data_IF_021441552401
#
_entry.id   IF_021441552401
#
_cell.length_a   1.000
_cell.length_b   1.000
_cell.length_c   1.000
_cell.angle_alpha   90.00
_cell.angle_beta   90.00
_cell.angle_gamma   90.00
#
_symmetry.space_group_name_H-M   'P 1'
#
loop_
_entity.id
_entity.type
_entity.pdbx_description
1 polymer ?
#
# COMPACT_ATOMS: atom_id res chain seq x y z
N UNK A 1 2.27 -12.68 4.64
CA UNK A 1 2.50 -11.79 5.30
C UNK A 1 2.71 -12.81 6.43
N UNK A 2 1.31 -13.08 6.80
CA UNK A 2 1.29 -14.15 8.48
C UNK A 2 2.79 -15.60 8.20
N UNK A 3 2.46 -15.98 6.97
CA UNK A 3 3.20 -17.38 6.74
C UNK A 3 4.45 -17.28 7.30
N UNK A 4 5.13 -15.82 6.60
CA UNK A 4 6.46 -15.43 6.23
C UNK A 4 7.32 -14.79 7.49
N UNK A 5 6.52 -14.61 8.62
CA UNK A 5 7.11 -14.25 10.42
C UNK A 5 6.74 -15.52 10.84
N UNK A 6 6.33 -16.82 10.35
CA UNK A 6 6.51 -18.46 11.57
C UNK A 6 4.60 -18.42 11.47
N UNK A 7 3.81 -17.77 11.66
CA UNK A 7 2.81 -17.99 12.39
C UNK A 7 1.67 -18.37 11.41
N UNK A 8 2.45 -19.68 10.28
CA UNK A 8 1.55 -20.45 9.22
C UNK A 8 0.16 -21.25 9.78
N UNK A 9 0.30 -21.50 10.82
CA UNK A 9 -1.27 -21.78 11.90
C UNK A 9 -2.24 -20.61 11.56
N UNK A 10 -1.92 -19.96 11.79
CA UNK A 10 -2.90 -18.70 11.79
C UNK A 10 -2.98 -18.33 10.55
N UNK A 11 -2.19 -18.05 9.49
CA UNK A 11 -2.18 -17.93 8.27
C UNK A 11 -3.46 -19.15 7.93
N UNK A 12 -3.48 -20.46 8.09
CA UNK A 12 -4.33 -21.33 7.33
C UNK A 12 -5.63 -21.46 7.84
N UNK A 13 -5.77 -20.40 9.28
CA UNK A 13 -7.28 -19.95 9.57
C UNK A 13 -7.31 -18.91 9.04
N UNK A 14 -6.55 -17.50 8.49
CA UNK A 14 -7.11 -16.69 8.07
C UNK A 14 -7.32 -16.72 6.79
N UNK A 15 -6.58 -18.00 6.00
CA UNK A 15 -7.17 -18.17 4.59
C UNK A 15 -8.74 -18.93 4.90
N UNK A 16 -8.87 -19.92 5.78
CA UNK A 16 -9.76 -20.61 5.89
C UNK A 16 -10.92 -19.77 6.35
N UNK A 17 -10.87 -18.64 6.78
CA UNK A 17 -11.67 -17.54 7.11
C UNK A 17 -11.95 -17.22 5.65
N UNK A 18 -11.20 -16.63 5.14
CA UNK A 18 -11.52 -15.69 3.70
C UNK A 18 -11.96 -16.94 2.86
N UNK A 19 -11.47 -18.21 2.72
CA UNK A 19 -12.61 -19.24 2.07
C UNK A 19 -14.38 -19.41 2.22
N UNK A 20 -14.09 -19.22 3.18
CA UNK A 20 -15.44 -19.38 4.00
C UNK A 20 -16.37 -18.13 3.65
N UNK A 21 -15.56 -16.94 3.69
CA UNK A 21 -16.09 -15.69 3.52
C UNK A 21 -16.64 -15.67 1.99
N UNK A 22 -15.33 -16.18 1.20
CA UNK A 22 -15.56 -16.84 -0.34
C UNK A 22 -16.69 -17.61 -0.90
N UNK A 23 -16.74 -18.65 -0.03
CA UNK A 23 -17.75 -19.65 -0.21
C UNK A 23 -19.16 -19.24 0.15
N UNK A 24 -19.27 -18.09 1.06
CA UNK A 24 -20.64 -17.50 1.18
C UNK A 24 -21.42 -16.55 0.01
N UNK A 25 -20.29 -15.55 -0.12
CA UNK A 25 -20.07 -14.71 -1.48
C UNK A 25 -21.01 -15.71 -2.78
N UNK A 26 -20.07 -17.06 -2.89
CA UNK A 26 -20.24 -17.65 -4.02
C UNK A 26 -21.82 -17.81 -3.75
N UNK A 27 -21.78 -18.52 -2.90
CA UNK A 27 -23.38 -18.85 -2.63
C UNK A 27 -24.60 -18.34 -2.85
N UNK A 28 -24.25 -16.63 -2.09
CA UNK A 28 -25.24 -15.38 -2.44
C UNK A 28 -25.28 -14.99 -3.78
N UNK A 29 -24.30 -14.29 -4.28
CA UNK A 29 -23.89 -13.73 -5.56
C UNK A 29 -23.84 -14.74 -6.84
N UNK A 30 -23.46 -15.82 -6.51
CA UNK A 30 -23.21 -17.27 -7.81
C UNK A 30 -21.99 -16.71 -8.18
N UNK A 31 -21.43 -17.74 -8.77
CA UNK A 31 -20.06 -18.27 -9.35
C UNK A 31 -19.89 -17.47 -10.36
N UNK A 32 -20.99 -16.86 -11.30
CA UNK A 32 -20.87 -16.04 -12.65
C UNK A 32 -20.41 -14.63 -12.12
N UNK A 33 -21.42 -14.35 -11.40
CA UNK A 33 -20.59 -12.63 -10.29
C UNK A 33 -19.44 -12.51 -10.06
N UNK A 34 -18.89 -13.67 -9.89
CA UNK A 34 -17.46 -13.56 -9.01
C UNK A 34 -16.03 -14.04 -10.06
N UNK A 35 -16.78 -14.73 -11.33
CA UNK A 35 -16.18 -14.66 -12.56
C UNK A 35 -16.10 -13.26 -13.43
N UNK A 36 -16.75 -12.35 -13.17
CA UNK A 36 -17.02 -10.98 -13.85
C UNK A 36 -16.55 -10.36 -12.97
N UNK A 37 -16.80 -10.52 -12.49
CA UNK A 37 -15.48 -9.46 -11.10
C UNK A 37 -14.00 -9.72 -11.02
N UNK A 38 -13.60 -11.09 -10.85
CA UNK A 38 -11.94 -11.55 -11.29
C UNK A 38 -11.85 -10.51 -12.87
N UNK A 39 -12.73 -10.68 -14.49
CA UNK A 39 -12.28 -10.78 -15.39
C UNK A 39 -11.77 -8.49 -15.29
N UNK A 40 -13.51 -8.06 -14.66
CA UNK A 40 -13.06 -7.16 -14.54
C UNK A 40 -12.27 -6.17 -13.75
N UNK A 41 -11.49 -6.76 -12.98
CA UNK A 41 -10.30 -6.20 -12.32
C UNK A 41 -8.85 -6.35 -13.17
N UNK A 42 -8.84 -7.87 -13.52
CA UNK A 42 -8.18 -7.98 -14.18
C UNK A 42 -7.73 -7.62 -15.71
N UNK A 43 -9.03 -7.00 -16.18
CA UNK A 43 -9.35 -5.59 -17.44
C UNK A 43 -9.55 -4.31 -17.05
N UNK A 44 -9.10 -3.81 -15.82
CA UNK A 44 -9.65 -2.61 -15.90
C UNK A 44 -9.61 -1.53 -17.05
N UNK A 45 -11.35 -0.87 -17.29
CA UNK A 45 -11.50 -0.26 -18.24
C UNK A 45 -10.14 0.87 -17.81
N UNK A 46 -9.71 0.83 -19.21
CA UNK A 46 -8.66 2.36 -19.62
C UNK A 46 -8.71 3.25 -18.65
N UNK A 47 -10.11 4.18 -18.66
CA UNK A 47 -10.57 5.36 -17.71
C UNK A 47 -10.50 5.34 -16.60
N UNK A 48 -10.21 3.71 -15.97
CA UNK A 48 -9.89 3.63 -14.15
C UNK A 48 -8.48 3.71 -14.43
N UNK A 49 -7.73 3.52 -15.24
CA UNK A 49 -5.87 3.98 -15.21
C UNK A 49 -5.57 4.76 -15.01
N UNK A 50 -6.40 5.80 -15.28
CA UNK A 50 -5.70 6.69 -15.81
C UNK A 50 -7.12 7.83 -14.65
N UNK A 51 -7.75 7.26 -14.27
CA UNK A 51 -8.98 7.99 -13.68
C UNK A 51 -8.61 8.83 -12.12
N UNK A 52 -8.30 10.55 -11.80
CA UNK A 52 -7.63 11.13 -11.33
C UNK A 52 -7.92 11.01 -9.54
N UNK A 53 -8.99 10.21 -9.30
CA UNK A 53 -9.58 9.55 -7.65
C UNK A 53 -8.52 8.27 -7.56
N UNK A 54 -7.92 7.65 -8.65
CA UNK A 54 -7.12 6.40 -8.42
C UNK A 54 -5.43 7.11 -8.15
N UNK A 55 -5.52 7.12 -6.89
CA UNK A 55 -4.59 7.42 -6.55
C UNK A 55 -3.10 6.23 -6.09
N UNK A 56 -3.62 5.29 -6.91
CA UNK A 56 -2.43 4.23 -6.98
C UNK A 56 -1.40 4.13 -7.73
N UNK A 57 -0.33 3.28 -7.30
CA UNK A 57 1.17 3.68 -7.83
C UNK A 57 0.48 3.33 -9.71
N UNK A 58 -0.16 2.34 -10.13
CA UNK A 58 -0.57 2.15 -11.41
C UNK A 58 -1.09 3.67 -11.97
N UNK A 59 -2.39 4.01 -11.29
CA UNK A 59 -3.00 4.99 -11.26
C UNK A 59 -1.95 6.28 -11.70
N UNK A 60 -1.24 6.21 -11.22
CA UNK A 60 0.38 7.65 -11.36
C UNK A 60 0.90 7.63 -12.33
N UNK A 61 1.65 6.25 -12.51
CA UNK A 61 2.15 5.66 -13.49
C UNK A 61 1.63 5.67 -14.95
N UNK A 62 0.26 5.57 -15.11
CA UNK A 62 -0.43 5.48 -16.26
C UNK A 62 -0.56 7.23 -16.48
N UNK A 63 -1.61 8.25 -15.78
CA UNK A 63 -1.49 9.10 -15.78
C UNK A 63 -0.35 9.96 -16.17
N UNK A 64 0.57 9.68 -15.86
CA UNK A 64 2.17 10.31 -16.31
C UNK A 64 2.42 9.93 -17.41
N UNK A 65 2.58 8.82 -18.35
CA UNK A 65 3.06 8.16 -19.31
C UNK A 65 1.97 7.29 -20.15
N UNK A 66 0.56 7.15 -20.07
CA UNK A 66 -0.55 6.67 -21.03
C UNK A 66 -1.47 7.81 -21.65
N UNK A 67 -1.07 9.04 -21.31
CA UNK A 67 -2.30 9.77 -21.49
C UNK A 67 -2.02 10.17 -22.94
N UNK A 68 -0.95 9.93 -23.59
CA UNK A 68 -0.59 9.92 -25.08
C UNK A 68 -1.06 8.32 -25.67
N UNK A 69 -2.00 7.52 -25.08
CA UNK A 69 -1.94 5.93 -25.97
C UNK A 69 -0.77 5.04 -26.34
N UNK A 70 0.58 5.63 -26.52
CA UNK A 70 1.83 4.99 -27.16
C UNK A 70 2.24 4.39 -25.77
N UNK A 71 2.34 5.19 -24.60
CA UNK A 71 2.71 5.12 -23.19
C UNK A 71 2.19 4.05 -22.50
N UNK A 72 1.44 3.34 -22.49
CA UNK A 72 0.61 2.07 -21.97
C UNK A 72 1.28 0.61 -21.52
N UNK A 73 2.27 -0.12 -22.32
CA UNK A 73 2.88 -0.86 -22.49
C UNK A 73 4.00 -0.83 -21.64
N UNK A 74 4.76 0.27 -21.58
CA UNK A 74 5.68 1.31 -20.51
C UNK A 74 4.75 0.99 -19.03
N UNK A 75 3.98 2.06 -19.39
CA UNK A 75 3.25 2.51 -17.61
C UNK A 75 2.93 0.86 -17.12
N UNK A 76 2.13 -0.08 -17.91
CA UNK A 76 2.12 -1.60 -17.19
C UNK A 76 3.43 -2.15 -16.71
N UNK A 77 4.50 -1.95 -17.68
CA UNK A 77 5.74 -2.53 -17.30
C UNK A 77 6.33 -1.89 -16.42
N UNK A 78 6.16 -0.88 -16.36
CA UNK A 78 6.95 -0.20 -14.99
C UNK A 78 5.71 0.03 -13.59
N UNK A 79 4.73 -0.71 -13.98
CA UNK A 79 4.21 -0.86 -12.60
C UNK A 79 4.32 -2.00 -12.25
N UNK A 80 4.26 -2.94 -12.80
CA UNK A 80 4.94 -4.51 -12.61
C UNK A 80 6.12 -4.53 -11.68
N UNK A 81 7.40 -3.58 -12.61
CA UNK A 81 8.49 -3.62 -11.59
C UNK A 81 8.22 -3.16 -10.53
N UNK A 82 7.74 -1.72 -10.33
CA UNK A 82 7.37 -1.26 -8.78
C UNK A 82 6.61 -2.54 -7.84
N UNK A 83 5.76 -2.96 -8.30
CA UNK A 83 5.02 -3.87 -7.88
C UNK A 83 6.10 -4.70 -7.13
N UNK A 84 6.91 -5.56 -7.79
CA UNK A 84 7.83 -5.78 -7.43
C UNK A 84 9.18 -5.73 -6.68
N UNK A 85 9.56 -4.42 -7.12
CA UNK A 85 10.12 -3.66 -5.94
C UNK A 85 9.56 -3.66 -4.66
N UNK A 86 8.21 -3.59 -4.54
CA UNK A 86 7.85 -3.08 -3.39
C UNK A 86 7.57 -4.56 -2.67
N UNK A 87 7.07 -5.50 -3.07
CA UNK A 87 7.67 -6.73 -2.63
C UNK A 87 8.24 -6.77 -2.20
N UNK A 88 9.68 -6.93 -3.35
CA UNK A 88 11.45 -7.66 -2.78
C UNK A 88 11.56 -6.54 -1.56
N UNK A 89 11.03 -5.56 -1.51
CA UNK A 89 11.78 -4.68 0.04
C UNK A 89 11.03 -4.81 0.96
N UNK A 90 9.47 -5.24 1.16
CA UNK A 90 8.51 -5.38 2.07
C UNK A 90 8.94 -7.30 2.46
N UNK A 91 9.23 -7.85 1.58
CA UNK A 91 10.01 -9.12 1.98
C UNK A 91 11.09 -9.62 2.23
N UNK A 92 11.93 -8.16 2.11
CA UNK A 92 13.15 -8.45 2.99
C UNK A 92 13.65 -7.76 4.31
N UNK A 93 12.23 -7.04 4.73
CA UNK A 93 12.39 -6.11 5.46
C UNK A 93 11.40 -6.81 6.79
N UNK A 94 10.49 -7.39 6.83
CA UNK A 94 10.05 -8.19 7.32
C UNK A 94 10.75 -9.86 7.85
N UNK A 95 11.27 -9.67 9.02
CA UNK A 95 11.64 -11.10 9.89
C UNK A 95 10.82 -12.04 9.28
N UNK A 96 11.57 -13.33 9.71
CA UNK A 96 11.23 -14.61 9.40
C UNK A 96 10.44 -15.17 10.68
N UNK A 97 10.72 -14.95 11.56
CA UNK A 97 10.62 -15.21 13.02
C UNK A 97 10.34 -14.15 14.08
N UNK A 98 8.71 -14.08 14.18
CA UNK A 98 8.68 -13.32 15.61
C UNK A 98 7.85 -13.41 16.58
N UNK A 99 8.13 -13.22 18.20
CA UNK A 99 6.79 -13.58 19.21
C UNK A 99 5.72 -12.68 18.93
N UNK A 100 4.98 -13.05 19.51
CA UNK A 100 3.46 -12.58 19.55
C UNK A 100 3.25 -11.08 19.72
N UNK A 101 3.89 -10.95 21.22
CA UNK A 101 3.91 -9.47 21.95
C UNK A 101 4.84 -8.17 21.56
N UNK A 102 5.70 -8.59 20.20
CA UNK A 102 6.57 -8.13 20.04
C UNK A 102 6.41 -6.43 19.03
N UNK A 103 6.44 -5.02 19.65
CA UNK A 103 6.80 -4.57 18.24
C UNK A 103 6.95 -4.55 17.10
N UNK A 104 7.91 -5.62 16.92
CA UNK A 104 8.55 -5.94 15.55
C UNK A 104 6.93 -6.83 14.77
N UNK A 105 6.76 -7.20 15.40
CA UNK A 105 4.61 -7.75 14.98
C UNK A 105 4.04 -6.82 14.41
N UNK A 106 3.61 -5.61 15.02
CA UNK A 106 3.62 -4.61 14.79
C UNK A 106 3.69 -3.70 13.93
N UNK A 107 4.93 -3.61 13.63
CA UNK A 107 5.64 -2.95 12.55
C UNK A 107 5.80 -3.95 11.35
N UNK A 108 6.00 -5.01 11.39
CA UNK A 108 5.46 -5.89 10.30
C UNK A 108 4.23 -5.65 9.30
N UNK A 109 3.00 -5.55 10.48
CA UNK A 109 1.90 -5.50 9.94
C UNK A 109 1.59 -4.27 9.55
N UNK A 110 2.02 -3.19 9.91
CA UNK A 110 1.33 -1.66 9.52
C UNK A 110 2.78 -1.68 7.99
N UNK A 111 3.66 -2.19 7.92
CA UNK A 111 4.43 -2.16 6.52
C UNK A 111 3.34 -3.56 5.70
N UNK A 112 2.67 -4.43 6.29
CA UNK A 112 1.77 -5.05 5.01
C UNK A 112 0.44 -4.26 4.60
N UNK A 113 0.07 -3.84 5.18
CA UNK A 113 -0.66 -2.27 4.82
C UNK A 113 -0.59 -1.58 4.46
N UNK A 114 0.78 -0.64 4.35
CA UNK A 114 1.39 0.01 3.26
C UNK A 114 1.27 -0.87 2.21
N UNK A 115 1.90 -2.07 2.44
CA UNK A 115 1.98 -2.65 0.81
C UNK A 115 0.76 -2.98 0.05
N UNK A 116 -0.17 -3.26 0.80
CA UNK A 116 -1.49 -3.36 0.56
C UNK A 116 -1.68 -2.25 -0.74
N UNK A 117 -2.14 -0.99 -0.15
CA UNK A 117 -2.68 0.18 -0.74
C UNK A 117 -1.42 0.50 -2.00
N UNK A 118 0.15 0.09 -1.80
CA UNK A 118 0.88 0.36 -2.75
C UNK A 118 1.10 -0.66 -3.82
N UNK A 119 0.65 -2.11 -3.89
CA UNK A 119 0.50 -2.63 -4.91
C UNK A 119 -1.57 -2.71 -5.04
N UNK A 120 -1.97 -2.41 -4.87
CA UNK A 120 -3.19 -2.44 -5.07
C UNK A 120 -3.30 -1.57 -6.66
N UNK A 121 -4.29 -1.96 -7.76
CA UNK A 121 -4.40 -1.41 -8.87
C UNK A 121 -5.41 -0.27 -8.67
N UNK A 122 -6.31 -0.17 -7.82
CA UNK A 122 -7.05 1.27 -7.43
C UNK A 122 -7.14 1.40 -5.86
N UNK A 123 -5.95 2.59 -5.69
CA UNK A 123 -6.59 2.79 -4.74
C UNK A 123 -7.34 4.70 -4.10
N UNK A 124 -8.33 4.32 -3.58
CA UNK A 124 -8.92 6.03 -3.75
C UNK A 124 -8.51 6.49 -2.02
N UNK A 125 -9.07 8.14 -1.94
CA UNK A 125 -8.15 8.82 -0.67
C UNK A 125 -9.57 7.97 0.92
N UNK A 126 -10.43 7.23 0.37
CA UNK A 126 -10.92 6.74 1.74
C UNK A 126 -10.11 5.60 2.08
N UNK A 127 -9.80 4.55 1.39
CA UNK A 127 -9.06 3.86 1.78
C UNK A 127 -7.27 4.32 2.51
N UNK A 128 -7.02 5.11 2.19
CA UNK A 128 -6.28 5.88 3.16
C UNK A 128 -6.33 5.66 4.82
N UNK A 129 -7.69 5.31 5.31
CA UNK A 129 -7.61 6.02 6.74
C UNK A 129 -7.15 4.37 6.89
N UNK A 130 -6.63 3.13 6.30
CA UNK A 130 -6.23 2.16 7.40
C UNK A 130 -5.10 2.29 7.75
N UNK A 131 -4.28 3.53 7.10
CA UNK A 131 -2.88 4.17 7.28
C UNK A 131 -2.91 4.45 8.86
N UNK A 132 -4.07 5.05 9.02
CA UNK A 132 -4.04 5.44 10.73
C UNK A 132 -4.27 4.60 11.65
N UNK A 133 -3.53 3.23 11.38
CA UNK A 133 -3.70 2.26 12.53
C UNK A 133 -2.21 1.99 12.42
N UNK A 134 -1.38 1.99 11.14
CA UNK A 134 0.50 2.21 11.35
C UNK A 134 0.57 3.33 11.97
N UNK A 135 0.03 4.44 11.64
CA UNK A 135 0.45 5.95 12.39
C UNK A 135 0.37 5.81 13.48
N UNK A 136 -1.28 5.25 14.13
CA UNK A 136 -1.13 5.04 15.54
C UNK A 136 -0.45 3.99 16.57
N UNK A 137 0.14 3.29 16.00
CA UNK A 137 1.24 2.30 16.42
C UNK A 137 1.98 2.89 16.18
N UNK A 138 3.08 3.69 15.43
CA UNK A 138 4.24 4.90 15.88
C UNK A 138 3.66 5.36 16.94
N UNK A 139 2.79 6.25 16.67
CA UNK A 139 2.41 7.38 18.00
C UNK A 139 2.27 6.89 19.83
N UNK A 140 2.07 5.63 19.47
CA UNK A 140 1.54 5.15 20.90
C UNK A 140 2.94 4.55 21.27
N UNK A 141 4.23 4.02 20.44
CA UNK A 141 4.88 3.92 20.91
C UNK A 141 5.97 4.36 21.56
N UNK A 142 6.83 3.84 22.85
CA UNK A 142 7.85 4.69 23.27
C UNK A 142 9.35 4.83 22.70
N UNK A 143 8.84 4.59 20.79
CA UNK A 143 10.30 4.64 20.29
C UNK A 143 10.11 6.18 19.61
N UNK A 144 9.16 6.57 19.84
CA UNK A 144 8.98 8.08 19.20
C UNK A 144 9.82 8.49 19.44
N UNK A 145 10.38 9.39 21.13
CA UNK A 145 11.06 9.67 22.14
C UNK A 145 12.21 9.30 21.76
N UNK A 146 12.56 8.02 21.08
CA UNK A 146 13.69 7.94 20.54
C UNK A 146 14.17 8.33 19.03
N UNK A 147 13.61 8.53 18.57
CA UNK A 147 13.61 8.51 17.13
C UNK A 147 14.91 10.04 16.78
N UNK A 148 15.56 10.01 15.43
CA UNK A 148 16.30 10.91 14.91
C UNK A 148 15.15 12.18 14.77
N UNK A 149 15.66 13.24 15.01
CA UNK A 149 15.28 14.22 13.97
C UNK A 149 14.85 13.93 12.47
N UNK A 150 15.74 13.37 11.90
CA UNK A 150 15.42 13.18 10.47
C UNK A 150 14.31 12.44 10.11
N UNK A 151 14.42 11.25 11.07
CA UNK A 151 13.24 10.54 11.06
C UNK A 151 11.40 11.21 11.07
N UNK A 152 11.43 12.14 12.30
CA UNK A 152 10.61 12.88 12.76
C UNK A 152 10.07 13.95 11.91
N UNK A 153 11.22 14.35 11.36
CA UNK A 153 10.69 15.72 9.95
C UNK A 153 10.13 14.90 9.10
N UNK A 154 11.08 13.44 8.73
CA UNK A 154 10.15 12.74 7.79
C UNK A 154 8.63 12.21 7.95
N UNK A 155 8.12 12.03 9.45
CA UNK A 155 7.33 10.94 9.72
C UNK A 155 6.12 12.66 9.34
N UNK A 156 6.76 13.45 9.84
CA UNK A 156 5.53 15.11 9.89
C UNK A 156 4.80 15.28 8.45
N UNK A 157 6.15 15.36 7.55
CA UNK A 157 5.96 15.42 6.25
C UNK A 157 5.45 14.41 5.47
N UNK A 158 5.08 12.54 5.61
CA UNK A 158 4.67 11.92 5.29
C UNK A 158 2.87 12.24 5.95
N UNK A 159 3.06 12.70 7.42
CA UNK A 159 1.48 12.46 7.87
C UNK A 159 1.06 13.81 7.20
N UNK A 160 1.51 15.42 6.95
CA UNK A 160 1.57 16.50 5.97
C UNK A 160 0.62 15.88 4.64
N UNK A 161 1.43 15.37 4.25
CA UNK A 161 1.56 14.51 2.52
C UNK A 161 0.23 13.44 2.71
N UNK A 162 -0.19 12.54 3.60
CA UNK A 162 -1.33 11.62 3.62
C UNK A 162 -2.83 12.78 4.03
N UNK A 163 -2.45 13.83 5.23
CA UNK A 163 -3.87 14.41 5.06
C UNK A 163 -3.97 15.73 4.45
N UNK A 164 -2.88 16.01 3.23
CA UNK A 164 -3.56 16.65 2.20
C UNK A 164 -4.85 16.65 1.46
N UNK A 165 -5.72 17.51 1.40
CA UNK A 165 -6.98 17.42 0.74
C UNK A 165 -6.72 17.81 -0.60
N UNK A 166 -6.57 17.07 -1.71
CA UNK A 166 -6.53 17.92 -3.08
C UNK A 166 -7.37 18.25 -3.40
N UNK A 167 -7.28 19.94 -2.88
CA UNK A 167 -7.65 21.23 -3.99
C UNK A 167 -6.95 20.88 -5.46
N UNK A 168 -6.39 19.87 -6.03
CA UNK A 168 -6.12 20.42 -7.47
C UNK A 168 -6.87 19.52 -8.20
N UNK A 169 -8.02 18.33 -7.54
CA UNK A 169 -8.90 17.80 -8.80
C UNK A 169 -9.84 18.75 -9.31
N UNK A 170 -9.78 19.63 -8.79
CA UNK A 170 -10.48 20.94 -10.11
C UNK A 170 -10.08 21.48 -11.07
N UNK A 171 -8.64 21.06 -10.95
CA UNK A 171 -7.95 21.60 -11.86
C UNK A 171 -7.87 20.59 -13.40
N UNK A 172 -8.18 20.62 -14.29
CA UNK A 172 -7.80 19.64 -15.50
C UNK A 172 -6.46 19.31 -16.05
N UNK A 173 -5.29 20.25 -15.94
CA UNK A 173 -4.11 19.99 -15.89
C UNK A 173 -3.40 19.54 -15.39
N UNK A 174 -3.82 18.75 -13.91
CA UNK A 174 -3.05 18.31 -12.91
C UNK A 174 -3.83 16.56 -13.34
N UNK A 175 -4.57 16.35 -14.31
CA UNK A 175 -4.77 14.83 -14.24
C UNK A 175 -4.33 13.95 -15.13
N UNK A 176 -3.10 14.58 -15.80
CA UNK A 176 -2.57 14.07 -17.09
C UNK A 176 -0.92 14.43 -16.71
N UNK A 177 0.11 13.26 -17.59
CA UNK A 177 1.35 14.04 -17.82
C UNK A 177 2.07 14.41 -16.19
N UNK A 178 3.31 15.33 -16.25
CA UNK A 178 3.76 15.79 -15.49
C UNK A 178 3.50 16.49 -14.43
N UNK A 179 2.65 17.31 -14.80
CA UNK A 179 1.90 18.35 -13.61
C UNK A 179 0.74 16.87 -12.79
N UNK A 180 0.68 15.57 -12.95
CA UNK A 180 0.00 14.89 -12.14
C UNK A 180 0.32 14.15 -11.32
N UNK A 181 2.34 14.31 -11.29
CA UNK A 181 2.77 13.59 -9.97
C UNK A 181 3.03 14.65 -8.89
N UNK A 182 2.01 16.03 -8.95
CA UNK A 182 2.06 16.87 -7.74
C UNK A 182 0.38 16.36 -6.71
N UNK A 183 0.08 15.26 -7.83
CA UNK A 183 -1.44 14.53 -7.18
C UNK A 183 -0.86 13.49 -6.73
N UNK A 184 -0.03 12.99 -6.81
CA UNK A 184 0.86 11.83 -6.14
C UNK A 184 1.44 11.99 -5.05
N UNK A 185 1.30 13.26 -3.70
CA UNK A 185 1.58 13.34 -2.60
C UNK A 185 1.78 12.49 -1.38
N UNK A 186 -0.23 11.71 -1.60
CA UNK A 186 -0.30 10.93 -1.02
C UNK A 186 0.62 10.06 -1.19
N UNK A 187 1.09 9.07 -2.37
CA UNK A 187 1.80 7.99 -2.36
C UNK A 187 3.10 7.77 -2.11
N UNK A 188 3.43 9.42 -1.68
CA UNK A 188 4.75 9.60 -1.52
C UNK A 188 4.98 9.52 0.46
N UNK A 189 3.54 10.17 0.86
CA UNK A 189 3.02 9.75 2.07
C UNK A 189 2.81 8.10 2.19
N UNK A 190 2.60 7.35 1.63
CA UNK A 190 2.58 6.15 1.89
C UNK A 190 3.78 5.35 2.09
N UNK A 191 4.76 5.72 0.56
CA UNK A 191 6.44 4.96 0.52
C UNK A 191 7.09 5.76 1.77
N UNK A 192 7.00 6.97 1.98
CA UNK A 192 7.44 7.39 3.10
C UNK A 192 7.35 7.02 4.70
N UNK A 193 5.88 6.23 5.01
CA UNK A 193 5.77 5.74 5.66
C UNK A 193 5.91 4.12 5.78
N UNK A 194 6.05 4.09 4.87
CA UNK A 194 7.02 2.25 4.58
C UNK A 194 8.20 2.21 4.72
N UNK A 195 9.25 3.27 4.33
CA UNK A 195 10.34 3.51 4.46
C UNK A 195 11.15 3.80 6.20
N UNK A 196 9.98 4.45 6.73
CA UNK A 196 10.16 4.40 8.64
C UNK A 196 10.16 2.96 8.77
N UNK A 197 8.95 2.09 8.56
CA UNK A 197 8.40 0.95 9.68
C UNK A 197 9.93 0.27 8.96
N UNK A 198 10.47 0.18 7.89
CA UNK A 198 11.47 -0.85 7.62
C UNK A 198 12.72 -0.48 8.32
N UNK A 199 12.74 0.61 8.75
CA UNK A 199 14.01 1.69 9.73
C UNK A 199 13.62 1.05 11.02
N UNK A 200 12.40 0.76 11.40
CA UNK A 200 11.95 0.30 12.76
C UNK A 200 11.82 -1.05 12.69
N UNK A 201 11.21 -1.64 11.74
CA UNK A 201 12.01 -3.45 11.64
C UNK A 201 13.49 -4.06 11.82
N UNK A 202 14.35 -3.37 10.84
CA UNK A 202 15.80 -3.08 10.77
C UNK A 202 16.46 -3.31 12.61
N UNK A 203 15.94 -1.65 12.84
CA UNK A 203 16.20 -1.41 14.35
C UNK A 203 16.06 -2.92 15.72
N UNK A 204 14.46 -3.13 15.18
CA UNK A 204 14.42 -3.69 16.64
C UNK A 204 14.84 -5.38 16.46
N UNK A 205 15.11 -5.81 15.02
CA UNK A 205 16.12 -6.95 14.89
C UNK A 205 17.50 -6.82 14.80
N UNK A 206 18.00 -5.77 15.43
CA UNK A 206 19.28 -5.58 15.93
C UNK A 206 19.78 -5.86 17.69
N UNK A 207 18.52 -5.03 18.32
CA UNK A 207 18.47 -5.39 19.46
C UNK A 207 18.32 -6.82 19.96
N UNK A 208 17.50 -7.71 19.08
CA UNK A 208 16.98 -9.37 19.08
C UNK A 208 18.31 -10.51 18.98
N UNK A 209 19.06 -9.28 18.14
CA UNK A 209 20.42 -10.15 17.51
C UNK A 209 21.27 -10.38 18.52
#
# INVERSE_FOLDING_TARGET
MLWWIGYRQVSFRALALAALGLGVGVLALGLAHHIEYVRYVTSLPDYLAAWTANISPRGTVHRLLAASGDGRMLADGLTLALDALVLGVCMRAIPRTSTPDSSTLDWAWGLGLCAILLLSPLTEEHHLVVLLLPLMLLLLSDSIERMRARDLVVLVAVILLLGNRYSLEQFPSFHQGALSLLAAGKLVGVAGLSWILVGRLRASARVDA
#
